data_IF_612717078145
#
_entry.id   IF_612717078145
#
_cell.length_a   1.000
_cell.length_b   1.000
_cell.length_c   1.000
_cell.angle_alpha   90.00
_cell.angle_beta   90.00
_cell.angle_gamma   90.00
#
_symmetry.space_group_name_H-M   'P 1'
#
loop_
_entity.id
_entity.type
_entity.pdbx_description
1 polymer ?
#
# COMPACT_ATOMS: atom_id res chain seq x y z
N UNK A 1 -0.13 1.05 -24.27
CA UNK A 1 1.14 -0.51 -23.71
C UNK A 1 1.22 -0.60 -21.88
N UNK A 2 1.19 -1.91 -20.97
CA UNK A 2 1.36 -2.12 -19.98
C UNK A 2 2.44 -2.33 -19.67
N UNK A 3 3.08 -1.33 -18.51
CA UNK A 3 4.60 -1.26 -17.60
C UNK A 3 4.34 -2.47 -16.63
N UNK A 4 5.55 -3.93 -17.08
CA UNK A 4 5.16 -4.49 -16.34
C UNK A 4 5.77 -3.94 -15.27
N UNK A 5 5.26 -4.38 -13.73
CA UNK A 5 6.09 -4.27 -12.33
C UNK A 5 6.89 -4.98 -11.91
N UNK A 6 7.94 -4.56 -10.97
CA UNK A 6 8.83 -5.17 -9.94
C UNK A 6 8.33 -5.88 -9.22
N UNK A 7 8.15 -6.98 -9.60
CA UNK A 7 7.76 -8.17 -8.93
C UNK A 7 8.96 -8.84 -8.12
N UNK A 8 9.51 -8.82 -6.86
CA UNK A 8 10.74 -9.02 -5.75
C UNK A 8 10.34 -11.11 -5.84
N UNK A 9 11.22 -11.99 -5.99
CA UNK A 9 10.96 -13.45 -6.02
C UNK A 9 11.54 -14.06 -5.07
N UNK A 10 11.40 -14.92 -4.03
CA UNK A 10 11.62 -15.42 -3.28
C UNK A 10 12.24 -14.82 -1.73
N UNK A 11 12.44 -13.40 -2.04
CA UNK A 11 12.40 -12.78 -0.47
C UNK A 11 11.14 -12.06 -0.45
N UNK A 12 11.12 -11.78 0.70
CA UNK A 12 10.00 -10.55 1.54
C UNK A 12 10.19 -9.20 1.07
N UNK A 13 8.74 -8.81 0.55
CA UNK A 13 9.01 -7.04 -0.50
C UNK A 13 7.69 -6.83 0.63
N UNK A 14 7.96 -5.50 0.47
CA UNK A 14 6.90 -4.07 0.75
C UNK A 14 6.64 -3.82 -0.85
N UNK A 15 5.09 -3.39 -0.74
CA UNK A 15 4.60 -2.83 -1.71
C UNK A 15 3.86 -1.71 -1.44
N UNK A 16 4.15 -0.75 -1.80
CA UNK A 16 2.65 0.75 -1.89
C UNK A 16 1.95 0.31 -3.01
N UNK A 17 0.78 0.45 -2.62
CA UNK A 17 -0.43 -0.10 -4.07
C UNK A 17 -1.15 0.81 -4.28
N UNK A 18 -1.44 1.40 -5.50
CA UNK A 18 -2.55 2.17 -5.25
C UNK A 18 -3.64 1.96 -6.39
N UNK A 19 -4.51 2.58 -6.23
CA UNK A 19 -5.31 2.02 -7.16
C UNK A 19 -6.77 3.52 -7.25
N UNK A 20 -7.43 3.96 -8.21
CA UNK A 20 -7.72 4.61 -8.30
C UNK A 20 -9.53 4.55 -9.02
N UNK A 21 -10.15 5.47 -8.69
CA UNK A 21 -11.87 4.97 -9.42
C UNK A 21 -12.13 5.77 -10.78
N UNK A 22 -12.72 5.17 -11.74
CA UNK A 22 -12.61 5.38 -13.00
C UNK A 22 -13.13 7.13 -12.72
N UNK A 23 -12.45 7.52 -14.19
CA UNK A 23 -12.61 9.43 -14.03
C UNK A 23 -12.69 10.07 -12.92
N UNK A 24 -11.76 9.55 -12.22
CA UNK A 24 -11.78 10.22 -10.50
C UNK A 24 -12.44 10.90 -9.57
N UNK A 25 -13.71 10.00 -10.26
CA UNK A 25 -15.14 10.36 -9.77
C UNK A 25 -15.28 9.79 -8.00
N UNK A 26 -15.90 10.55 -7.02
CA UNK A 26 -16.09 10.35 -5.47
C UNK A 26 -16.75 9.51 -5.38
N UNK A 27 -16.84 8.37 -6.06
CA UNK A 27 -17.86 6.71 -5.30
C UNK A 27 -17.68 6.13 -4.36
N UNK A 28 -16.24 6.79 -3.34
CA UNK A 28 -16.30 5.37 -2.16
C UNK A 28 -16.99 6.51 -1.30
N UNK A 29 -18.12 6.78 -1.07
CA UNK A 29 -19.09 7.04 0.18
C UNK A 29 -18.80 6.18 1.51
N UNK A 30 -18.95 6.80 2.96
CA UNK A 30 -19.14 5.92 3.86
C UNK A 30 -19.23 4.34 3.70
N UNK A 31 -20.20 3.92 3.31
CA UNK A 31 -20.84 2.64 3.16
C UNK A 31 -19.83 1.87 2.28
N UNK A 32 -19.62 2.26 1.27
CA UNK A 32 -18.41 1.97 0.07
C UNK A 32 -16.97 1.82 0.78
N UNK A 33 -16.66 2.91 1.42
CA UNK A 33 -15.38 2.67 2.92
C UNK A 33 -15.23 1.49 3.72
N UNK A 34 -16.18 1.35 4.03
CA UNK A 34 -16.68 0.47 5.57
C UNK A 34 -16.59 -0.81 4.55
N UNK A 35 -17.54 -1.43 3.46
CA UNK A 35 -16.89 -2.35 2.96
C UNK A 35 -15.74 -2.71 2.37
N UNK A 36 -15.25 -1.60 1.94
CA UNK A 36 -13.77 -2.14 1.53
C UNK A 36 -13.20 -2.15 2.48
N UNK A 37 -13.12 -1.56 3.53
CA UNK A 37 -11.94 -1.90 4.57
C UNK A 37 -12.58 -3.44 5.13
N UNK A 38 -13.47 -3.87 5.44
CA UNK A 38 -14.08 -5.58 5.93
C UNK A 38 -13.35 -6.31 4.69
N UNK A 39 -13.63 -5.85 3.39
CA UNK A 39 -12.92 -6.90 2.51
C UNK A 39 -11.30 -6.95 2.08
N UNK A 40 -10.81 -6.07 2.81
CA UNK A 40 -9.28 -5.31 2.62
C UNK A 40 -8.94 -6.52 3.64
N UNK A 41 -9.36 -6.56 4.78
CA UNK A 41 -9.52 -7.20 6.11
C UNK A 41 -9.31 -8.86 5.98
N UNK A 42 -10.57 -9.08 4.88
CA UNK A 42 -10.81 -10.81 4.89
C UNK A 42 -9.61 -10.95 3.64
N UNK A 43 -9.03 -10.08 2.90
CA UNK A 43 -8.42 -10.45 1.40
C UNK A 43 -7.05 -10.83 2.49
N UNK A 44 -6.22 -9.88 3.13
CA UNK A 44 -5.09 -9.65 4.44
C UNK A 44 -5.40 -11.81 4.54
N UNK A 45 -6.32 -11.77 5.43
CA UNK A 45 -6.38 -13.21 6.04
C UNK A 45 -6.31 -14.42 5.43
N UNK A 46 -7.14 -13.99 3.99
CA UNK A 46 -6.98 -15.25 3.41
C UNK A 46 -5.36 -15.59 2.48
N UNK A 47 -4.64 -14.46 2.67
CA UNK A 47 -3.41 -14.65 1.21
C UNK A 47 -2.31 -14.28 2.13
N UNK A 48 -2.43 -13.84 3.27
CA UNK A 48 -1.17 -14.22 4.33
C UNK A 48 -0.37 -13.00 4.10
N UNK A 49 -0.66 -11.33 3.69
CA UNK A 49 -0.31 -10.19 2.95
C UNK A 49 -0.49 -9.46 4.34
N UNK A 50 0.81 -8.64 4.75
CA UNK A 50 0.65 -7.86 6.16
C UNK A 50 0.60 -6.93 5.56
N UNK A 51 -1.02 -5.67 5.91
CA UNK A 51 -1.47 -4.76 5.94
C UNK A 51 -0.56 -3.73 6.94
N UNK A 52 0.68 -3.32 6.44
CA UNK A 52 1.45 -2.15 7.24
C UNK A 52 0.35 -0.52 7.70
N UNK A 53 0.03 -0.43 6.65
CA UNK A 53 -1.50 0.40 6.36
C UNK A 53 -2.08 0.67 5.34
N UNK A 54 -3.12 1.69 5.52
CA UNK A 54 -3.76 2.26 4.16
C UNK A 54 -4.38 3.42 4.90
N UNK A 55 -5.11 3.92 2.80
CA UNK A 55 -5.89 5.00 3.59
C UNK A 55 -6.87 4.85 2.41
N UNK A 56 -8.03 4.83 2.89
CA UNK A 56 -9.24 4.57 1.64
C UNK A 56 -9.99 6.09 1.45
N UNK A 57 -9.37 6.37 0.34
CA UNK A 57 -9.98 8.09 -0.28
C UNK A 57 -11.13 7.84 -0.65
N UNK A 58 -12.00 8.83 -0.98
CA UNK A 58 -13.12 8.55 -2.10
C UNK A 58 -13.26 8.11 -3.19
N UNK A 59 -12.18 8.93 -3.45
CA UNK A 59 -11.91 8.52 -5.30
C UNK A 59 -10.32 7.38 -5.58
N UNK A 60 -10.07 7.05 -4.87
CA UNK A 60 -8.95 5.94 -4.46
C UNK A 60 -8.14 5.86 -3.29
N UNK A 61 -7.44 4.68 -3.57
CA UNK A 61 -6.94 3.52 -2.58
C UNK A 61 -5.40 3.87 -2.27
N UNK A 62 -4.78 3.65 -0.91
CA UNK A 62 -3.49 3.76 -0.47
C UNK A 62 -3.32 2.37 0.46
N UNK A 63 -2.84 1.72 -0.47
CA UNK A 63 -2.34 -0.03 0.62
C UNK A 63 -0.87 -0.20 0.97
N UNK A 64 0.05 0.22 2.02
CA UNK A 64 1.14 -0.74 2.20
C UNK A 64 1.11 -2.21 2.67
N UNK A 65 1.52 -2.78 1.86
CA UNK A 65 1.68 -4.23 1.95
C UNK A 65 2.87 -5.04 2.29
N UNK A 66 2.89 -5.50 3.30
CA UNK A 66 4.18 -6.79 3.47
C UNK A 66 3.96 -7.97 2.71
N UNK A 67 4.86 -8.21 1.80
CA UNK A 67 4.60 -9.82 1.15
C UNK A 67 5.20 -11.00 2.17
N UNK A 68 5.36 -11.74 2.64
CA UNK A 68 6.61 -13.03 3.09
C UNK A 68 7.19 -13.52 2.10
N UNK A 69 8.06 -13.80 2.97
CA UNK A 69 9.30 -14.30 1.54
C UNK A 69 8.95 -15.88 1.18
N UNK A 70 8.22 -16.88 1.95
CA UNK A 70 7.60 -18.02 1.82
C UNK A 70 6.48 -17.96 2.78
N UNK A 71 5.30 -17.99 2.14
CA UNK A 71 4.20 -18.56 3.15
C UNK A 71 4.40 -20.47 2.50
N UNK A 72 4.23 -21.38 3.48
CA UNK A 72 3.84 -22.19 3.59
C UNK A 72 2.52 -23.19 4.48
N UNK A 73 1.22 -22.98 3.82
CA UNK A 73 0.07 -23.22 4.10
C UNK A 73 -0.23 -24.98 4.23
N UNK A 74 -0.80 -25.45 4.98
CA UNK A 74 -1.36 -26.68 5.49
C UNK A 74 -2.41 -27.09 4.56
N UNK A 75 -3.17 -27.99 4.10
CA UNK A 75 -4.49 -28.03 3.35
C UNK A 75 -5.19 -27.87 4.38
N UNK A 76 -5.41 -27.82 5.46
CA UNK A 76 -6.20 -27.35 6.28
C UNK A 76 -6.52 -26.02 6.81
N UNK A 77 -5.06 -25.12 7.10
CA UNK A 77 -5.15 -23.98 6.75
C UNK A 77 -5.73 -23.13 5.49
N UNK A 78 -5.44 -24.17 4.35
CA UNK A 78 -6.19 -23.18 3.05
C UNK A 78 -7.31 -23.19 2.86
N UNK A 79 -7.99 -24.38 3.40
CA UNK A 79 -9.25 -24.53 3.49
C UNK A 79 -10.16 -23.55 4.30
N UNK A 80 -9.86 -23.29 5.65
CA UNK A 80 -10.05 -22.38 6.97
C UNK A 80 -9.98 -21.06 6.20
N UNK A 81 -9.03 -20.49 5.76
CA UNK A 81 -8.51 -19.68 4.69
C UNK A 81 -9.78 -18.90 3.66
N UNK A 82 -10.20 -19.67 3.14
CA UNK A 82 -10.99 -19.95 2.02
C UNK A 82 -12.78 -19.47 2.47
N UNK A 83 -12.81 -20.46 3.80
CA UNK A 83 -13.67 -20.24 4.38
C UNK A 83 -14.03 -19.26 5.34
N UNK A 84 -13.11 -18.63 5.45
CA UNK A 84 -13.22 -17.10 5.92
C UNK A 84 -13.75 -16.41 4.76
N UNK A 85 -12.47 -16.02 3.86
CA UNK A 85 -12.63 -14.94 2.84
C UNK A 85 -14.17 -15.34 2.06
N UNK A 86 -14.68 -16.38 1.62
CA UNK A 86 -16.23 -16.65 0.82
C UNK A 86 -16.57 -16.92 1.50
N UNK A 87 -17.02 -17.11 2.86
CA UNK A 87 -18.07 -17.79 4.01
C UNK A 87 -18.45 -18.87 3.67
N UNK A 88 -19.08 -19.38 5.04
CA UNK A 88 -19.46 -21.19 4.83
C UNK A 88 -20.20 -21.57 4.36
N UNK A 89 -21.25 -20.74 3.64
CA UNK A 89 -22.01 -21.09 2.62
C UNK A 89 -21.59 -21.21 1.26
N UNK A 90 -20.65 -20.44 0.80
CA UNK A 90 -20.10 -20.30 -0.63
C UNK A 90 -19.85 -21.67 -0.65
N UNK A 91 -20.56 -21.71 -2.31
CA UNK A 91 -20.41 -23.37 -2.71
C UNK A 91 -18.81 -23.62 -3.17
N UNK A 92 -17.60 -22.53 -3.50
CA UNK A 92 -16.74 -23.22 -4.24
C UNK A 92 -15.79 -23.46 -2.55
N UNK A 93 -15.75 -22.52 -1.33
CA UNK A 93 -15.76 -22.97 0.10
C UNK A 93 -15.71 -24.30 0.61
N UNK A 94 -17.24 -24.72 0.18
CA UNK A 94 -18.01 -26.04 0.70
C UNK A 94 -17.39 -27.19 -0.27
N UNK A 95 -16.84 -27.16 -1.17
CA UNK A 95 -16.35 -27.89 -2.67
C UNK A 95 -14.38 -28.25 -1.45
N UNK A 96 -13.92 -27.30 -1.21
CA UNK A 96 -12.83 -26.97 -0.54
C UNK A 96 -12.96 -28.35 0.29
N UNK A 97 -13.99 -27.85 1.21
CA UNK A 97 -14.11 -28.11 2.42
C UNK A 97 -14.39 -29.71 2.64
N UNK A 98 -15.39 -30.28 1.73
CA UNK A 98 -15.80 -31.78 1.45
C UNK A 98 -14.39 -32.04 0.69
N UNK A 99 -13.89 -32.03 -0.01
CA UNK A 99 -12.91 -32.58 -0.69
C UNK A 99 -11.58 -32.68 0.47
N UNK A 100 -11.25 -31.96 1.12
CA UNK A 100 -10.50 -32.26 2.19
C UNK A 100 -10.93 -33.43 3.36
N UNK A 101 -12.17 -32.99 3.97
CA UNK A 101 -12.82 -34.37 4.58
C UNK A 101 -12.60 -35.20 4.00
N UNK A 102 -13.06 -35.67 3.20
CA UNK A 102 -13.30 -36.96 2.19
C UNK A 102 -11.86 -37.63 1.97
N UNK A 103 -10.83 -36.74 1.44
CA UNK A 103 -9.67 -37.60 0.90
C UNK A 103 -8.49 -37.02 2.22
N UNK A 104 -8.41 -36.37 3.14
CA UNK A 104 -7.62 -36.02 4.22
C UNK A 104 -6.74 -34.38 3.84
N UNK A 105 -6.74 -34.59 2.42
CA UNK A 105 -5.99 -33.37 2.11
C UNK A 105 -6.43 -32.90 0.89
N UNK A 106 -6.55 -31.38 0.05
CA UNK A 106 -7.03 -30.85 -0.92
C UNK A 106 -6.32 -32.08 -2.40
N UNK A 107 -7.32 -31.91 -3.12
CA UNK A 107 -6.44 -32.33 -4.23
C UNK A 107 -5.27 -31.77 -4.89
N UNK A 108 -4.54 -31.85 -6.09
CA UNK A 108 -3.70 -31.15 -6.50
C UNK A 108 -3.93 -29.66 -7.08
N UNK A 109 -4.60 -29.51 -7.94
CA UNK A 109 -5.08 -28.84 -8.64
C UNK A 109 -6.13 -27.51 -7.99
N UNK A 110 -7.12 -27.84 -6.58
CA UNK A 110 -6.85 -26.96 -6.15
C UNK A 110 -6.47 -26.49 -5.00
N UNK A 111 -5.36 -27.89 -4.50
CA UNK A 111 -4.53 -26.88 -3.74
C UNK A 111 -3.30 -25.67 -4.49
N UNK A 112 -2.67 -26.21 -5.76
CA UNK A 112 -2.24 -25.26 -6.24
C UNK A 112 -2.85 -24.02 -7.28
N UNK A 113 -4.25 -23.97 -7.44
CA UNK A 113 -5.07 -23.27 -7.69
C UNK A 113 -5.35 -21.99 -5.91
N UNK A 114 -4.81 -22.48 -4.78
CA UNK A 114 -4.88 -21.69 -3.57
C UNK A 114 -3.85 -21.04 -3.35
N UNK A 115 -2.56 -21.88 -3.70
CA UNK A 115 -1.30 -21.51 -3.31
C UNK A 115 -1.14 -20.70 -3.91
N UNK A 116 -1.30 -20.15 -5.74
CA UNK A 116 -0.99 -18.97 -6.50
C UNK A 116 -1.34 -17.79 -6.22
N UNK A 117 -2.21 -17.73 -4.98
CA UNK A 117 -2.98 -16.75 -4.77
C UNK A 117 -3.10 -16.09 -3.50
N UNK A 118 -1.48 -16.62 -2.62
CA UNK A 118 -1.37 -16.60 -1.38
C UNK A 118 -0.02 -15.88 -1.50
N UNK A 119 0.08 -15.02 -0.93
CA UNK A 119 1.74 -14.40 -0.77
C UNK A 119 1.93 -13.53 -2.29
N UNK A 120 0.71 -13.35 -2.86
CA UNK A 120 1.41 -12.78 -4.20
C UNK A 120 0.45 -11.30 -4.40
N UNK A 121 0.93 -10.45 -4.11
CA UNK A 121 0.57 -9.05 -4.42
C UNK A 121 -0.56 -8.63 -5.36
N UNK A 122 -0.27 -9.14 -7.06
CA UNK A 122 -1.30 -9.02 -7.96
C UNK A 122 -2.28 -9.57 -7.63
N UNK A 123 -2.55 -10.98 -7.16
CA UNK A 123 -3.79 -11.64 -6.94
C UNK A 123 -4.10 -10.82 -5.92
N UNK A 124 -3.94 -10.66 -4.65
CA UNK A 124 -4.07 -9.67 -3.77
C UNK A 124 -5.09 -8.75 -4.03
N UNK A 125 -4.49 -7.85 -4.62
CA UNK A 125 -5.20 -6.43 -5.56
C UNK A 125 -6.01 -6.81 -6.51
N UNK A 126 -5.93 -7.64 -7.45
CA UNK A 126 -6.88 -8.08 -8.52
C UNK A 126 -8.22 -8.75 -7.96
N UNK A 127 -8.14 -9.38 -6.85
CA UNK A 127 -9.50 -10.28 -6.42
C UNK A 127 -10.03 -9.30 -5.16
N UNK A 128 -9.03 -8.05 -4.79
CA UNK A 128 -9.72 -7.26 -3.54
C UNK A 128 -10.38 -6.25 -4.63
N UNK A 129 -10.23 -5.72 -5.49
CA UNK A 129 -10.87 -5.06 -6.78
C UNK A 129 -11.83 -5.70 -7.59
N UNK A 130 -12.11 -6.98 -7.89
CA UNK A 130 -12.82 -7.67 -8.41
C UNK A 130 -13.83 -7.70 -7.37
N UNK A 131 -13.49 -8.54 -6.25
CA UNK A 131 -14.73 -8.52 -5.03
C UNK A 131 -15.33 -6.95 -4.88
N UNK A 132 -14.84 -6.19 -4.56
CA UNK A 132 -15.76 -4.89 -3.93
C UNK A 132 -16.23 -4.24 -5.51
N UNK A 133 -15.63 -4.37 -6.89
CA UNK A 133 -16.06 -3.89 -8.00
C UNK A 133 -17.61 -4.54 -8.29
N UNK A 134 -18.02 -5.84 -8.01
CA UNK A 134 -18.84 -6.62 -7.88
C UNK A 134 -20.02 -6.57 -7.04
N UNK A 135 -19.68 -6.10 -5.68
CA UNK A 135 -20.45 -5.86 -4.39
C UNK A 135 -21.09 -4.21 -4.89
N UNK A 136 -19.93 -3.61 -5.07
CA UNK A 136 -20.52 -1.67 -5.39
C UNK A 136 -21.30 -2.18 -6.50
N UNK A 137 -21.28 -2.23 -7.94
CA UNK A 137 -22.02 -2.26 -9.01
C UNK A 137 -23.40 -2.76 -8.99
N UNK A 138 -23.83 -3.69 -7.68
CA UNK A 138 -25.03 -4.23 -7.40
C UNK A 138 -25.51 -3.74 -6.32
N UNK A 139 -25.16 -3.11 -5.54
CA UNK A 139 -25.43 -2.10 -4.20
C UNK A 139 -26.04 -0.65 -5.27
N UNK A 140 -25.51 -0.06 -6.17
CA UNK A 140 -25.59 0.94 -7.18
C UNK A 140 -26.40 0.56 -8.66
N UNK A 141 -27.11 -0.47 -8.60
CA UNK A 141 -27.37 -0.90 -9.90
C UNK A 141 -26.79 0.02 -11.02
N UNK A 142 -25.17 -0.75 -10.83
CA UNK A 142 -24.53 -0.27 -11.80
C UNK A 142 -23.91 -1.30 -13.22
N UNK A 143 -23.38 -0.82 -14.18
CA UNK A 143 -22.86 -2.01 -15.11
C UNK A 143 -21.36 -1.34 -14.97
N UNK A 144 -20.26 -2.08 -15.50
CA UNK A 144 -18.87 -1.36 -15.76
C UNK A 144 -18.29 -1.22 -15.39
N UNK A 145 -16.76 -1.15 -15.66
CA UNK A 145 -15.89 -0.54 -14.38
C UNK A 145 -15.40 0.42 -13.25
N UNK A 146 -15.35 -0.13 -12.49
CA UNK A 146 -14.84 1.01 -11.17
C UNK A 146 -13.96 1.26 -11.12
N UNK A 147 -12.53 0.85 -11.82
CA UNK A 147 -11.31 1.56 -11.34
C UNK A 147 -10.70 1.93 -12.92
N UNK A 148 -9.94 2.88 -12.96
CA UNK A 148 -9.74 3.61 -14.01
C UNK A 148 -8.82 2.76 -14.81
N UNK A 149 -8.01 1.90 -14.44
CA UNK A 149 -7.01 0.99 -14.53
C UNK A 149 -6.48 -0.22 -13.88
N UNK A 150 -4.93 -0.85 -14.14
CA UNK A 150 -4.95 -1.55 -12.99
C UNK A 150 -4.14 -1.13 -12.01
N UNK A 151 -3.99 -1.42 -10.71
CA UNK A 151 -3.14 -0.46 -9.72
C UNK A 151 -2.03 -0.45 -10.31
N UNK A 152 -1.13 0.80 -9.40
CA UNK A 152 0.33 1.23 -9.60
C UNK A 152 0.77 0.52 -8.21
N UNK A 153 2.25 -0.11 -7.75
CA UNK A 153 2.72 -0.48 -7.42
C UNK A 153 4.16 0.36 -7.14
N UNK A 154 4.59 0.65 -6.23
CA UNK A 154 5.88 0.96 -5.65
C UNK A 154 6.58 -0.46 -4.32
N UNK A 155 7.80 -0.91 -5.31
CA UNK A 155 8.54 -1.58 -4.09
C UNK A 155 9.05 -0.27 -3.73
N UNK A 156 9.00 -1.00 -2.14
CA UNK A 156 9.88 -0.35 -0.65
C UNK A 156 10.37 -1.36 -0.01
N UNK A 157 11.92 -0.78 0.10
CA UNK A 157 12.85 -1.49 0.76
C UNK A 157 12.16 -1.43 2.35
N UNK A 158 12.09 -3.12 2.99
CA UNK A 158 11.90 -3.03 3.74
C UNK A 158 12.50 -2.97 4.97
N UNK A 159 12.77 -1.41 4.94
CA UNK A 159 13.83 -0.82 6.32
C UNK A 159 12.98 -0.19 6.76
N UNK A 160 13.20 0.12 8.33
CA UNK A 160 12.58 1.29 9.63
C UNK A 160 12.10 2.79 8.54
N UNK A 161 13.53 3.08 8.08
CA UNK A 161 13.08 4.89 7.95
C UNK A 161 12.13 4.68 6.26
N UNK A 162 12.30 3.67 5.14
CA UNK A 162 11.52 4.08 3.84
C UNK A 162 10.25 3.53 4.48
N UNK A 163 9.89 2.12 5.23
CA UNK A 163 8.65 1.70 5.44
C UNK A 163 7.79 2.79 6.15
N UNK A 164 8.63 3.75 7.07
CA UNK A 164 8.01 4.81 7.74
C UNK A 164 7.49 5.81 7.00
N UNK A 165 8.69 6.30 6.00
CA UNK A 165 8.29 7.67 5.41
C UNK A 165 6.78 7.25 4.46
N UNK A 166 6.60 6.05 3.66
CA UNK A 166 5.34 5.56 2.96
C UNK A 166 4.65 5.40 3.92
N UNK A 167 4.68 4.85 4.91
CA UNK A 167 3.37 4.54 5.96
C UNK A 167 2.69 5.90 6.26
N UNK A 168 3.31 7.16 6.93
CA UNK A 168 3.28 8.37 6.72
C UNK A 168 2.71 9.63 6.02
N UNK A 169 3.25 8.87 4.85
CA UNK A 169 2.51 9.78 4.05
C UNK A 169 0.95 8.80 3.46
N UNK A 170 0.68 7.58 3.80
CA UNK A 170 -0.37 7.13 3.71
C UNK A 170 -1.26 8.09 4.73
N UNK A 171 -1.04 7.63 5.72
CA UNK A 171 -1.70 8.60 7.00
C UNK A 171 -1.74 9.72 6.65
N UNK A 172 -1.35 10.20 6.06
CA UNK A 172 -1.58 12.34 5.97
C UNK A 172 -2.39 12.47 4.63
N UNK A 173 -2.75 11.37 3.75
CA UNK A 173 -3.43 11.92 2.56
C UNK A 173 -4.68 12.61 2.97
N UNK A 174 -5.69 12.14 4.24
CA UNK A 174 -6.90 13.24 4.60
C UNK A 174 -6.13 14.35 4.99
N UNK A 175 -5.66 14.23 5.64
CA UNK A 175 -5.08 15.53 6.14
C UNK A 175 -4.58 16.62 4.69
N UNK A 176 -3.93 16.08 4.00
CA UNK A 176 -3.12 16.88 2.73
C UNK A 176 -4.48 17.21 1.87
N UNK A 177 -5.70 16.44 2.20
CA UNK A 177 -7.05 16.49 1.13
C UNK A 177 -7.91 17.61 2.00
N UNK A 178 -7.50 18.18 3.28
CA UNK A 178 -8.11 19.03 3.94
C UNK A 178 -9.36 18.69 4.86
N UNK A 179 -9.57 17.16 5.14
CA UNK A 179 -11.00 16.34 5.70
C UNK A 179 -10.90 15.76 6.83
N UNK A 180 -9.75 16.07 7.13
CA UNK A 180 -9.25 16.20 8.29
C UNK A 180 -8.32 17.00 9.37
N UNK A 181 -8.12 17.44 10.60
CA UNK A 181 -6.32 17.93 10.93
C UNK A 181 -5.93 16.66 11.66
N UNK A 182 -5.91 16.11 12.12
CA UNK A 182 -5.63 15.18 12.56
C UNK A 182 -5.81 13.66 11.97
N UNK A 183 -4.97 12.92 11.41
CA UNK A 183 -5.65 11.93 10.44
C UNK A 183 -5.96 10.59 11.69
N UNK A 184 -6.12 10.36 12.80
CA UNK A 184 -6.68 9.79 13.69
C UNK A 184 -8.02 9.83 13.56
N UNK A 185 -8.47 10.94 12.85
CA UNK A 185 -9.81 11.37 13.11
C UNK A 185 -10.26 11.00 11.71
N UNK A 186 -10.25 10.49 11.08
CA UNK A 186 -10.08 9.65 9.67
C UNK A 186 -9.93 8.11 9.59
N UNK A 187 -11.50 7.84 10.07
CA UNK A 187 -11.56 6.21 10.13
C UNK A 187 -11.14 5.37 9.44
N UNK A 188 -10.49 5.95 8.19
CA UNK A 188 -10.85 4.85 7.32
C UNK A 188 -9.43 4.71 6.24
N UNK A 189 -8.40 4.86 7.90
CA UNK A 189 -7.13 4.76 7.62
C UNK A 189 -6.25 3.95 8.70
N UNK A 190 -5.26 3.31 8.25
CA UNK A 190 -4.96 2.30 9.29
C UNK A 190 -3.99 2.88 10.51
N UNK A 191 -3.76 4.21 10.56
CA UNK A 191 -3.23 4.60 11.66
C UNK A 191 -4.59 5.06 12.48
N UNK A 192 -5.65 5.36 12.57
CA UNK A 192 -6.98 5.76 13.04
C UNK A 192 -7.85 4.40 13.58
N UNK A 193 -7.42 3.45 12.58
CA UNK A 193 -8.15 2.00 13.18
C UNK A 193 -7.19 1.45 14.22
N UNK A 194 -5.80 1.51 14.38
CA UNK A 194 -4.95 1.33 15.57
C UNK A 194 -5.36 1.97 16.65
N UNK A 195 -5.36 3.37 16.29
CA UNK A 195 -5.79 4.21 17.60
C UNK A 195 -7.07 4.21 18.27
N UNK A 196 -7.78 3.97 17.44
CA UNK A 196 -9.46 2.87 17.78
C UNK A 196 -9.13 1.24 18.37
N UNK A 197 -7.83 0.95 18.38
CA UNK A 197 -7.56 -0.66 18.88
C UNK A 197 -7.66 -2.01 18.09
N UNK A 198 -7.95 -1.23 17.10
CA UNK A 198 -7.80 -2.64 15.70
C UNK A 198 -6.23 -3.45 16.30
N UNK A 199 -6.25 -4.86 16.43
CA UNK A 199 -4.90 -5.73 16.88
C UNK A 199 -3.91 -5.67 15.80
N UNK A 200 -4.76 -5.84 14.43
CA UNK A 200 -3.82 -5.95 13.22
C UNK A 200 -3.23 -4.74 12.89
N UNK A 201 -4.06 -3.80 12.76
CA UNK A 201 -3.79 -2.53 12.40
C UNK A 201 -2.67 -1.81 13.44
N UNK A 202 -2.47 -2.03 14.92
CA UNK A 202 -1.33 -2.05 15.75
C UNK A 202 -0.47 -2.58 14.90
N UNK A 203 -0.20 -4.06 14.52
CA UNK A 203 0.54 -4.94 14.52
C UNK A 203 1.19 -4.35 13.25
N UNK A 204 0.41 -4.28 11.94
CA UNK A 204 1.32 -3.62 11.00
C UNK A 204 1.88 -1.90 11.02
N UNK A 205 1.61 -1.55 11.54
CA UNK A 205 2.20 -0.29 12.27
C UNK A 205 3.42 0.01 13.18
N UNK A 206 3.08 -1.22 14.11
CA UNK A 206 4.60 -1.62 15.05
C UNK A 206 5.66 -2.61 14.14
N UNK A 207 5.25 -2.59 13.14
CA UNK A 207 6.49 -3.91 12.58
C UNK A 207 7.27 -3.36 11.72
N UNK A 208 6.98 -2.31 11.72
CA UNK A 208 8.63 -1.13 11.02
C UNK A 208 9.25 -0.34 12.66
N UNK A 209 8.63 -0.56 13.52
CA UNK A 209 9.36 0.09 14.72
C UNK A 209 10.38 -1.11 15.66
N UNK A 210 11.43 -0.49 16.02
CA UNK A 210 12.76 -0.82 16.39
C UNK A 210 11.96 -2.51 17.57
N UNK A 211 11.56 -1.77 18.46
CA UNK A 211 10.92 -2.46 19.24
C UNK A 211 9.95 -3.53 19.11
N UNK A 212 9.03 -3.24 18.10
CA UNK A 212 7.85 -3.94 17.76
C UNK A 212 6.54 -3.93 18.89
N UNK A 213 7.01 -2.89 19.67
CA UNK A 213 5.63 -2.64 20.64
C UNK A 213 5.14 -1.54 20.45
N UNK A 214 3.57 -1.35 20.67
CA UNK A 214 2.38 -0.36 20.11
C UNK A 214 2.43 0.71 21.10
N UNK A 215 3.11 0.49 22.28
CA UNK A 215 2.90 1.84 23.11
C UNK A 215 3.92 2.59 22.44
N UNK A 216 5.38 2.41 21.98
CA UNK A 216 6.69 2.86 22.15
C UNK A 216 6.23 3.52 20.44
N UNK A 217 5.94 2.28 19.48
CA UNK A 217 5.62 2.75 18.31
C UNK A 217 4.46 3.73 17.82
N UNK A 218 3.79 3.55 18.46
CA UNK A 218 2.36 4.77 18.52
C UNK A 218 2.97 6.60 18.80
N UNK A 219 3.92 6.17 20.43
CA UNK A 219 3.86 7.79 20.35
C UNK A 219 5.46 8.37 19.27
N UNK A 220 6.15 7.35 19.01
CA UNK A 220 7.18 7.95 17.86
C UNK A 220 6.79 8.53 16.75
N UNK A 221 5.10 7.14 16.02
CA UNK A 221 4.83 7.58 14.78
C UNK A 221 4.04 8.73 15.05
N UNK A 222 2.94 9.24 16.39
CA UNK A 222 2.47 9.89 16.77
C UNK A 222 3.10 11.45 16.51
N UNK A 223 4.26 11.66 16.88
CA UNK A 223 5.14 12.58 16.96
C UNK A 223 5.77 12.83 15.39
N UNK A 224 6.39 11.94 14.74
CA UNK A 224 6.36 11.83 13.20
C UNK A 224 5.04 12.74 12.58
N UNK A 225 3.66 12.23 12.60
CA UNK A 225 2.77 12.93 12.26
C UNK A 225 2.38 14.65 12.67
N UNK A 226 2.72 14.52 13.99
CA UNK A 226 2.27 15.84 14.47
C UNK A 226 3.39 16.76 14.04
N UNK A 227 4.66 16.58 13.62
CA UNK A 227 5.46 17.36 13.20
C UNK A 227 5.74 18.07 11.89
N UNK A 228 4.73 16.98 11.45
CA UNK A 228 3.93 17.23 10.05
C UNK A 228 3.45 18.57 10.19
N UNK A 229 2.61 18.67 11.11
CA UNK A 229 1.22 19.17 10.86
C UNK A 229 1.86 20.94 11.90
N UNK A 230 3.06 21.54 12.33
CA UNK A 230 3.13 22.75 12.63
C UNK A 230 3.33 23.46 11.62
N UNK A 231 2.79 23.50 10.64
CA UNK A 231 2.62 24.46 9.78
C UNK A 231 0.82 25.11 8.85
N UNK A 232 0.43 24.60 9.81
CA UNK A 232 -0.98 24.92 9.58
C UNK A 232 -1.32 26.30 10.65
N UNK A 233 -0.70 28.05 9.61
CA UNK A 233 -1.09 29.22 10.19
C UNK A 233 -3.12 29.16 9.97
N UNK A 234 -3.78 29.84 10.83
CA UNK A 234 -5.28 30.11 11.28
C UNK A 234 -6.09 30.45 9.59
N UNK A 235 -5.55 30.40 8.60
CA UNK A 235 -6.39 30.29 7.60
C UNK A 235 -6.21 29.38 6.25
N UNK A 236 -7.35 28.05 6.34
CA UNK A 236 -7.10 27.59 5.40
C UNK A 236 -7.04 27.16 3.77
N UNK A 237 -5.72 27.69 3.73
CA UNK A 237 -5.06 27.99 2.15
C UNK A 237 -3.78 27.92 2.15
N UNK A 238 -3.67 26.59 1.36
CA UNK A 238 -2.09 25.91 1.36
C UNK A 238 -1.19 26.87 0.53
N UNK A 239 -1.84 28.79 0.06
CA UNK A 239 -0.89 28.85 -0.95
C UNK A 239 0.31 29.54 -0.53
N UNK A 240 0.39 30.54 0.55
CA UNK A 240 1.01 31.15 1.21
C UNK A 240 2.82 30.39 1.33
N UNK A 241 2.23 29.54 1.96
CA UNK A 241 3.24 28.36 2.50
C UNK A 241 3.81 27.66 1.38
N UNK A 242 3.57 27.40 0.30
CA UNK A 242 4.03 26.70 -0.87
C UNK A 242 4.65 27.70 -1.17
N UNK A 243 4.56 29.30 -1.91
CA UNK A 243 5.51 29.63 -2.15
C UNK A 243 6.86 30.04 -1.18
N UNK A 244 6.90 30.26 0.38
CA UNK A 244 7.97 30.27 1.73
C UNK A 244 8.46 29.00 1.35
N UNK A 245 8.10 27.79 1.46
CA UNK A 245 8.58 26.39 1.00
C UNK A 245 9.31 25.99 -0.91
N UNK A 246 8.74 26.59 -1.25
CA UNK A 246 9.77 26.83 -2.64
C UNK A 246 11.07 27.47 -2.68
N UNK A 247 10.70 28.60 -1.82
CA UNK A 247 11.74 29.56 -1.84
C UNK A 247 13.10 28.99 -0.62
N UNK A 248 12.52 27.85 -0.04
CA UNK A 248 13.58 27.15 0.76
C UNK A 248 14.03 26.08 -0.08
N UNK A 249 13.43 26.06 -0.95
CA UNK A 249 14.25 24.18 -1.95
C UNK A 249 15.09 25.20 -2.73
N UNK A 250 14.52 26.03 -3.43
CA UNK A 250 15.67 27.00 -4.02
C UNK A 250 17.06 27.29 -3.24
N UNK A 251 16.79 27.42 -2.68
CA UNK A 251 18.23 27.86 -0.97
C UNK A 251 18.88 26.38 -0.52
N UNK A 252 18.33 24.87 -1.44
CA UNK A 252 19.04 24.06 -0.69
C UNK A 252 18.52 23.96 0.51
N UNK A 253 17.60 24.56 1.44
CA UNK A 253 17.51 24.40 3.13
C UNK A 253 16.90 23.06 3.13
N UNK A 254 17.31 22.61 4.02
CA UNK A 254 16.64 21.27 4.77
C UNK A 254 15.31 21.37 5.09
N UNK A 255 14.35 20.77 4.90
CA UNK A 255 13.19 20.55 5.17
C UNK A 255 12.58 19.45 6.31
N UNK A 256 12.04 19.68 6.93
CA UNK A 256 11.22 18.72 8.14
C UNK A 256 10.55 17.85 6.89
N UNK A 257 10.91 16.44 7.70
CA UNK A 257 9.43 15.20 6.78
C UNK A 257 8.42 15.09 6.07
N UNK A 258 7.79 16.23 7.41
CA UNK A 258 6.69 16.65 7.27
C UNK A 258 6.33 17.61 5.61
N UNK A 259 7.20 18.50 5.79
CA UNK A 259 6.80 19.57 4.44
C UNK A 259 7.40 19.04 2.84
N UNK A 260 8.09 17.69 3.54
CA UNK A 260 8.24 16.93 2.19
C UNK A 260 7.36 16.01 2.23
N UNK A 261 6.81 15.24 2.69
CA UNK A 261 5.25 14.32 2.82
C UNK A 261 4.64 15.04 2.16
N UNK A 262 4.09 16.63 2.68
CA UNK A 262 2.78 17.23 1.69
C UNK A 262 3.25 18.17 0.85
N UNK A 263 4.60 18.29 0.10
CA UNK A 263 4.78 18.80 -1.15
C UNK A 263 5.28 17.72 -2.07
N UNK A 264 5.53 16.51 -1.90
CA UNK A 264 6.57 15.57 -2.92
C UNK A 264 5.67 14.45 -3.29
N UNK A 265 4.36 14.56 -2.89
CA UNK A 265 3.65 13.48 -3.09
C UNK A 265 4.57 12.42 -4.88
N UNK A 266 4.60 12.65 -5.58
CA UNK A 266 5.25 12.19 -6.61
C UNK A 266 6.36 10.98 -6.36
N UNK A 267 7.20 11.54 -5.06
CA UNK A 267 7.99 10.38 -5.12
C UNK A 267 7.55 9.29 -4.22
N UNK A 268 6.18 8.88 -4.11
CA UNK A 268 5.64 7.82 -3.45
C UNK A 268 5.03 7.17 -3.72
N UNK A 269 4.34 7.53 -4.98
CA UNK A 269 3.13 7.35 -6.10
C UNK A 269 3.84 7.29 -7.92
N UNK A 270 5.00 7.95 -7.99
CA UNK A 270 4.99 7.59 -9.88
C UNK A 270 6.45 6.99 -9.43
N UNK A 271 7.06 7.01 -8.25
CA UNK A 271 8.00 5.63 -8.75
C UNK A 271 7.92 4.44 -8.80
N UNK A 272 8.84 3.42 -9.00
CA UNK A 272 8.85 2.20 -8.89
C UNK A 272 9.36 1.45 -7.89
N UNK A 273 10.63 1.76 -7.42
CA UNK A 273 11.03 1.43 -6.62
C UNK A 273 11.39 3.04 -5.65
N UNK A 274 11.21 2.62 -4.02
CA UNK A 274 11.86 3.51 -3.04
C UNK A 274 12.75 3.16 -1.74
N UNK A 275 13.75 3.40 -1.48
CA UNK A 275 14.47 3.31 -0.54
C UNK A 275 15.51 3.56 -0.43
N UNK A 276 17.19 2.91 0.34
CA UNK A 276 18.02 3.59 -0.12
C UNK A 276 18.76 3.29 -1.53
N UNK A 277 19.95 4.20 -1.64
CA UNK A 277 20.43 4.37 -2.91
C UNK A 277 21.00 3.12 -3.04
N UNK A 278 21.81 2.54 -2.03
CA UNK A 278 21.82 0.73 -2.48
C UNK A 278 21.32 -0.03 -2.87
N UNK A 279 20.12 0.16 -1.91
CA UNK A 279 18.65 -0.97 -2.63
C UNK A 279 18.33 -0.37 -3.70
N UNK A 280 17.90 0.41 -4.11
CA UNK A 280 17.28 0.81 -5.51
C UNK A 280 18.20 0.93 -6.76
N UNK A 281 19.82 0.76 -6.19
CA UNK A 281 20.82 0.66 -7.45
C UNK A 281 20.72 -1.35 -7.57
N UNK A 282 20.93 -1.73 -6.39
CA UNK A 282 20.58 -3.18 -6.27
C UNK A 282 19.49 -3.91 -7.42
N UNK A 283 18.18 -3.30 -7.38
CA UNK A 283 16.74 -3.98 -7.93
C UNK A 283 17.07 -3.15 -9.23
N UNK A 284 18.29 -2.35 -9.62
CA UNK A 284 18.27 -1.75 -11.31
C UNK A 284 19.09 -2.62 -11.68
N UNK A 285 19.93 -3.22 -10.98
CA UNK A 285 20.87 -4.32 -11.57
C UNK A 285 19.77 -5.51 -12.23
N UNK A 286 19.19 -5.87 -10.83
CA UNK A 286 18.09 -7.09 -11.16
C UNK A 286 16.97 -7.04 -12.42
N UNK A 287 17.37 -5.86 -12.61
CA UNK A 287 15.72 -5.48 -13.66
C UNK A 287 16.40 -4.43 -14.91
N UNK A 288 17.81 -4.68 -14.88
CA UNK A 288 18.37 -3.99 -15.62
C UNK A 288 18.06 -3.98 -17.35
N UNK A 289 17.21 -5.10 -18.09
CA UNK A 289 16.90 -5.23 -19.03
C UNK A 289 15.30 -4.33 -19.32
N UNK A 290 14.87 -3.42 -18.42
CA UNK A 290 13.90 -2.98 -18.33
C UNK A 290 13.94 -1.95 -18.43
N UNK A 291 15.12 -1.20 -18.51
CA UNK A 291 15.87 0.64 -18.47
C UNK A 291 16.52 0.61 -20.00
N UNK A 292 16.64 1.94 -20.54
CA UNK A 292 16.95 1.91 -21.63
C UNK A 292 18.49 1.42 -21.15
N UNK A 293 19.23 1.43 -22.60
CA UNK A 293 20.57 1.34 -22.79
C UNK A 293 21.75 2.44 -21.71
N UNK A 294 21.22 3.58 -22.03
CA UNK A 294 22.06 4.47 -21.65
C UNK A 294 21.57 4.61 -20.13
N UNK A 295 21.00 4.29 -19.45
CA UNK A 295 20.64 4.51 -17.86
C UNK A 295 21.76 3.45 -17.37
N UNK A 296 22.53 4.74 -16.28
CA UNK A 296 23.78 3.77 -15.52
C UNK A 296 23.29 3.19 -14.30
N UNK A 297 22.31 4.11 -13.00
CA UNK A 297 21.98 3.91 -12.55
C UNK A 297 20.58 4.36 -12.09
N UNK A 298 20.19 3.25 -11.20
CA UNK A 298 18.41 3.53 -10.70
C UNK A 298 18.30 4.18 -9.84
N UNK A 299 19.15 4.75 -9.16
CA UNK A 299 18.59 5.35 -7.59
C UNK A 299 18.79 6.90 -8.23
N UNK A 300 17.79 8.03 -8.22
CA UNK A 300 17.82 9.24 -7.93
C UNK A 300 17.29 9.89 -6.73
N UNK A 301 17.88 10.56 -5.80
CA UNK A 301 17.94 11.18 -4.31
C UNK A 301 16.71 11.42 -4.36
N UNK A 302 15.96 11.62 -3.28
CA UNK A 302 14.73 12.50 -2.88
C UNK A 302 15.54 13.87 -2.23
N UNK A 303 15.45 15.04 -3.07
CA UNK A 303 15.72 16.44 -2.61
C UNK A 303 14.95 16.75 -1.69
N UNK A 304 15.64 17.61 -0.29
CA UNK A 304 15.13 18.03 0.74
C UNK A 304 14.62 17.34 1.59
N UNK A 305 15.54 16.34 2.00
CA UNK A 305 14.60 15.22 3.33
C UNK A 305 16.12 14.36 3.79
N UNK A 306 16.45 15.75 4.85
CA UNK A 306 17.97 15.52 5.32
C UNK A 306 18.02 14.42 6.80
N UNK A 307 16.55 14.83 7.05
CA UNK A 307 16.30 13.13 8.07
C UNK A 307 16.28 11.84 8.15
N UNK A 308 16.17 11.70 6.66
CA UNK A 308 15.52 10.26 5.58
C UNK A 308 16.85 9.29 5.49
N UNK A 309 18.03 9.63 5.78
CA UNK A 309 18.64 8.98 5.36
C UNK A 309 19.06 8.25 4.22
N UNK A 310 19.61 9.00 3.10
CA UNK A 310 20.13 8.56 1.53
C UNK A 310 18.57 8.18 1.27
N UNK A 311 17.16 8.23 0.83
CA UNK A 311 16.33 7.36 0.78
C UNK A 311 16.50 8.01 -1.14
N UNK A 312 16.27 7.08 -2.10
CA UNK A 312 16.50 7.28 -3.15
C UNK A 312 14.81 6.36 -3.77
N UNK A 313 14.45 7.15 -5.13
CA UNK A 313 13.72 6.36 -5.95
C UNK A 313 14.31 5.92 -7.48
N UNK A 314 13.46 5.21 -7.82
CA UNK A 314 13.68 4.85 -9.24
C UNK A 314 12.45 5.13 -9.97
N UNK A 315 12.52 5.76 -11.31
CA UNK A 315 11.21 5.74 -12.03
C UNK A 315 11.42 5.70 -13.38
N UNK A 316 10.79 5.67 -14.37
CA UNK A 316 11.08 5.65 -15.72
C UNK A 316 11.50 4.29 -16.33
N UNK A 317 10.46 3.15 -15.97
CA UNK A 317 10.93 1.77 -16.73
C UNK A 317 10.32 2.13 -18.11
N UNK A 318 11.40 1.33 -18.54
CA UNK A 318 10.52 1.68 -20.28
C UNK A 318 9.87 1.00 -21.03
N UNK A 319 8.23 1.68 -21.48
CA UNK A 319 7.24 0.65 -21.51
C UNK A 319 8.49 0.04 -23.05
N UNK A 320 7.85 -1.47 -23.21
CA UNK A 320 8.85 -2.24 -24.37
C UNK A 320 8.46 -1.40 -25.44
N UNK A 321 9.56 -0.84 -26.16
CA UNK A 321 9.43 -0.25 -27.20
C UNK A 321 9.46 -2.02 -28.09
N UNK A 322 8.33 -2.04 -28.59
CA UNK A 322 8.69 -3.70 -29.50
C UNK A 322 9.13 -3.64 -30.92
N UNK A 323 10.60 -3.96 -30.84
CA UNK A 323 11.33 -4.11 -32.16
C UNK A 323 10.63 -4.68 -33.07
#
# INVERSE_FOLDING_TARGET
>A
MRMARIKVSGRGAVYHCISRVVGGQMLLGPPERDKLQEMLWQQAAFSGIEIVTYCLMANHIHLLLRVPAKFMATDAELVERALALYGKNNLYAQTLRTAFEKQGGLPKDLREGLRLRIGDVSEFMKELKQRFSKWFNRQQNRCGTLWAERFKSVLVEDRHGAVQAVAAYLDLNPVRAGLVKDPKDYRWCGYAEAVAGNASARTGLASFHPSSDWAEAARDYQQLLLVTDAGTGESGKPVLERKKIRQKFEKNADLALGQVLRLRVRYFSDGVVLGSRDYVNEIFGEYRDRFGPRRRSGARPMRGLPSLENLATMRDLQVNVVS
#
